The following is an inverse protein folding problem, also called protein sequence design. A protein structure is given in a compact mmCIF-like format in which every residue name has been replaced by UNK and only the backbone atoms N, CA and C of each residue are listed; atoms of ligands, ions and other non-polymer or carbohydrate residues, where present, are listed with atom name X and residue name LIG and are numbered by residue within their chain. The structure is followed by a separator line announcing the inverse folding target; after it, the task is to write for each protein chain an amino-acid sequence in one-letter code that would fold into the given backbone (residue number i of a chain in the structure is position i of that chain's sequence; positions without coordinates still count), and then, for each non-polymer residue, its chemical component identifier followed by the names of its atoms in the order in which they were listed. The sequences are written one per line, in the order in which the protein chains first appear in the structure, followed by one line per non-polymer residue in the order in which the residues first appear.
data_IF_188845950107
#
_entry.id   IF_188845950107
#
_cell.length_a   1.000
_cell.length_b   1.000
_cell.length_c   1.000
_cell.angle_alpha   90.00
_cell.angle_beta   90.00
_cell.angle_gamma   90.00
#
_symmetry.space_group_name_H-M   'P 1'
#
loop_
_entity.id
_entity.type
_entity.pdbx_description
1 polymer ?
#
# COMPACT_ATOMS: atom_id res chain seq x y z
N UNK A 1 4.45 9.98 -29.26
CA UNK A 1 5.68 9.49 -28.61
C UNK A 1 5.54 9.69 -26.73
N UNK A 2 5.03 8.55 -26.43
CA UNK A 2 4.76 8.35 -25.29
C UNK A 2 6.08 8.76 -24.35
N UNK A 3 6.04 9.41 -23.52
CA UNK A 3 7.12 9.66 -22.21
C UNK A 3 6.65 8.67 -21.31
N UNK A 4 8.15 7.77 -21.36
CA UNK A 4 8.07 6.46 -20.69
C UNK A 4 8.56 7.37 -19.52
N UNK A 5 7.84 7.33 -18.55
CA UNK A 5 7.89 7.55 -17.44
C UNK A 5 9.03 6.45 -16.63
N UNK A 6 9.74 7.17 -16.79
CA UNK A 6 10.90 6.19 -16.25
C UNK A 6 11.29 6.36 -14.57
N UNK A 7 10.65 5.85 -14.14
CA UNK A 7 10.59 5.90 -12.72
C UNK A 7 11.25 4.76 -12.07
N UNK A 8 12.36 4.98 -11.45
CA UNK A 8 13.45 4.13 -10.96
C UNK A 8 12.66 3.13 -10.28
N UNK A 9 13.78 1.63 -10.34
CA UNK A 9 12.63 0.59 -9.03
C UNK A 9 13.02 0.79 -8.35
N UNK A 10 13.88 1.54 -7.79
CA UNK A 10 14.10 1.84 -6.24
C UNK A 10 13.40 2.69 -5.69
N UNK A 11 13.33 3.47 -6.65
CA UNK A 11 12.08 4.67 -6.13
C UNK A 11 10.43 4.19 -6.13
N UNK A 12 10.28 3.31 -7.28
CA UNK A 12 8.81 2.33 -6.83
C UNK A 12 8.99 2.12 -5.43
N UNK A 13 10.05 1.21 -5.20
CA UNK A 13 10.23 0.17 -4.07
C UNK A 13 10.63 1.05 -2.64
N UNK A 14 10.84 2.40 -2.66
CA UNK A 14 11.20 3.05 -1.72
C UNK A 14 9.29 4.09 -1.41
N UNK A 15 8.54 4.01 -2.64
CA UNK A 15 7.51 4.35 -2.55
C UNK A 15 6.17 3.65 -2.03
N UNK A 16 6.72 2.42 -2.46
CA UNK A 16 5.70 1.34 -1.54
C UNK A 16 6.12 0.79 -0.18
N UNK A 17 7.44 0.97 0.15
CA UNK A 17 7.61 1.10 1.59
C UNK A 17 7.14 1.69 2.45
N UNK A 18 6.52 3.13 1.81
CA UNK A 18 5.96 4.59 2.39
C UNK A 18 4.59 4.12 2.46
N UNK A 19 4.16 3.48 1.52
CA UNK A 19 2.83 3.47 0.96
C UNK A 19 2.74 2.26 2.28
N UNK A 20 2.80 1.21 2.47
CA UNK A 20 3.07 0.46 3.67
C UNK A 20 2.77 0.64 5.30
N UNK A 21 4.29 1.75 5.24
CA UNK A 21 3.79 2.79 6.72
C UNK A 21 2.72 3.69 6.89
N UNK A 22 2.15 4.30 5.94
CA UNK A 22 1.25 4.92 6.12
C UNK A 22 0.12 4.37 6.12
N UNK A 23 -0.31 2.97 5.80
CA UNK A 23 -1.35 2.08 5.96
C UNK A 23 -1.66 1.70 7.16
N UNK A 24 0.31 0.87 8.01
CA UNK A 24 0.04 0.41 9.73
C UNK A 24 -0.36 1.52 9.83
N UNK A 25 0.28 2.96 9.86
CA UNK A 25 -0.06 4.45 10.57
C UNK A 25 -1.67 4.25 11.14
N UNK A 26 -2.05 4.41 9.98
CA UNK A 26 -4.22 4.54 9.57
C UNK A 26 -4.31 3.15 10.53
N UNK A 27 -4.17 2.30 10.04
CA UNK A 27 -4.86 1.11 11.30
C UNK A 27 -4.61 1.25 12.26
N UNK A 28 -3.33 1.68 12.92
CA UNK A 28 -3.07 1.79 14.22
C UNK A 28 -3.50 2.88 14.85
N UNK A 29 -3.47 3.71 14.36
CA UNK A 29 -3.98 5.56 14.32
C UNK A 29 -5.71 4.97 14.95
N UNK A 30 -6.64 4.78 13.97
CA UNK A 30 -7.85 3.74 14.15
C UNK A 30 -7.92 3.24 15.28
N UNK A 31 -7.14 1.91 15.32
CA UNK A 31 -7.17 0.80 16.33
C UNK A 31 -7.81 1.50 17.74
N UNK A 32 -6.62 2.57 17.73
CA UNK A 32 -6.74 3.45 19.37
C UNK A 32 -7.90 4.61 19.28
N UNK A 33 -8.49 4.96 18.53
CA UNK A 33 -9.16 5.76 18.65
C UNK A 33 -10.53 5.20 18.74
N UNK A 34 -10.74 3.78 18.36
CA UNK A 34 -12.10 3.22 18.20
C UNK A 34 -12.03 2.55 19.92
N UNK A 35 -11.09 1.98 20.18
CA UNK A 35 -10.72 1.67 21.58
C UNK A 35 -11.79 2.78 22.32
N UNK A 36 -10.72 4.26 22.09
CA UNK A 36 -11.51 5.06 23.42
C UNK A 36 -12.65 5.65 22.87
N UNK A 37 -13.58 4.82 21.62
CA UNK A 37 -14.98 5.61 22.18
C UNK A 37 -15.74 4.22 22.08
N UNK A 38 -15.44 3.21 21.93
CA UNK A 38 -15.85 1.70 22.26
C UNK A 38 -16.01 1.97 24.22
N UNK A 39 -15.14 2.54 25.08
CA UNK A 39 -14.82 2.59 25.94
C UNK A 39 -16.02 4.20 26.34
N UNK A 40 -15.75 4.98 25.61
CA UNK A 40 -17.18 6.13 25.72
C UNK A 40 -18.64 5.32 25.88
N UNK A 41 -18.89 4.89 24.64
CA UNK A 41 -20.08 4.04 23.85
C UNK A 41 -20.20 3.54 25.43
N UNK A 42 -20.00 2.07 25.84
CA UNK A 42 -20.49 2.03 27.41
C UNK A 42 -20.93 2.68 28.15
N UNK A 43 -20.65 3.99 28.68
CA UNK A 43 -20.96 5.27 29.12
C UNK A 43 -22.46 5.22 29.02
N UNK A 44 -23.20 5.62 27.45
CA UNK A 44 -24.15 6.03 27.20
C UNK A 44 -25.12 5.14 27.13
N UNK A 45 -24.94 3.11 27.46
CA UNK A 45 -26.07 2.47 27.57
C UNK A 45 -27.02 1.65 26.03
N UNK A 46 -28.05 1.38 26.05
CA UNK A 46 -29.34 1.42 25.05
C UNK A 46 -29.91 2.76 25.17
N UNK A 47 -29.21 3.71 24.83
CA UNK A 47 -29.63 5.11 24.76
C UNK A 47 -29.74 4.98 22.73
N UNK A 48 -30.58 5.61 22.30
CA UNK A 48 -30.88 5.92 20.44
C UNK A 48 -29.17 6.91 20.22
N UNK A 49 -28.73 7.55 21.05
CA UNK A 49 -27.40 8.06 20.99
C UNK A 49 -26.22 7.43 21.22
N UNK A 50 -26.58 6.29 22.36
CA UNK A 50 -25.40 5.16 21.94
C UNK A 50 -25.41 4.28 20.72
N UNK A 51 -26.77 3.87 20.04
CA UNK A 51 -27.03 2.88 19.04
C UNK A 51 -26.80 3.81 17.67
N UNK A 52 -26.74 4.93 17.63
CA UNK A 52 -26.25 5.93 16.69
C UNK A 52 -25.01 5.99 16.58
N UNK A 53 -24.42 6.30 17.66
CA UNK A 53 -22.96 5.80 18.04
C UNK A 53 -22.27 5.16 17.61
N UNK A 54 -22.73 3.75 18.43
CA UNK A 54 -21.90 2.44 17.56
C UNK A 54 -22.42 2.41 15.99
N UNK A 55 -23.54 2.61 15.46
CA UNK A 55 -23.20 2.38 14.23
C UNK A 55 -22.10 3.57 13.11
N UNK A 56 -22.33 4.30 14.06
CA UNK A 56 -21.30 5.56 13.14
C UNK A 56 -19.68 4.66 13.27
N UNK A 57 -19.57 4.08 14.41
CA UNK A 57 -18.05 3.57 14.80
C UNK A 57 -17.72 2.39 14.12
N UNK A 58 -18.89 1.46 13.82
CA UNK A 58 -18.73 0.38 12.39
C UNK A 58 -18.78 0.88 11.12
N UNK A 59 -19.32 2.12 10.71
CA UNK A 59 -18.91 2.77 9.29
C UNK A 59 -17.90 2.93 9.36
N UNK A 60 -17.20 4.01 10.18
CA UNK A 60 -15.67 4.00 10.14
C UNK A 60 -14.66 3.10 10.46
N UNK A 61 -15.02 1.84 11.36
CA UNK A 61 -14.06 0.66 11.43
C UNK A 61 -14.21 0.08 9.58
N UNK A 62 -15.26 0.17 8.94
CA UNK A 62 -15.44 -0.47 7.79
C UNK A 62 -14.22 0.53 6.60
N UNK A 63 -14.52 2.06 6.75
CA UNK A 63 -13.80 2.77 6.21
C UNK A 63 -12.56 2.85 5.93
N UNK A 64 -11.96 2.92 7.23
CA UNK A 64 -10.60 2.68 7.57
C UNK A 64 -10.37 1.27 6.93
N UNK A 65 -11.13 -0.19 7.08
CA UNK A 65 -10.16 -1.59 6.53
C UNK A 65 -10.04 -1.08 4.85
N UNK A 66 -10.90 -0.55 4.46
CA UNK A 66 -11.13 -0.38 2.77
C UNK A 66 -10.06 0.88 2.51
N UNK A 67 -9.45 1.72 3.24
CA UNK A 67 -8.04 2.53 2.98
C UNK A 67 -7.32 1.89 3.01
N UNK A 68 -7.27 1.49 3.87
CA UNK A 68 -5.52 0.19 4.58
C UNK A 68 -6.11 -0.86 3.37
N UNK A 69 -6.36 -1.66 2.92
CA UNK A 69 -6.61 -2.48 1.21
C UNK A 69 -6.12 -1.55 0.51
N UNK A 70 -6.55 -0.71 0.57
CA UNK A 70 -6.73 0.17 -1.15
C UNK A 70 -4.91 0.83 -1.17
N UNK A 71 -3.70 1.01 0.30
CA UNK A 71 -3.27 1.26 0.46
C UNK A 71 -2.13 0.02 0.51
N UNK A 72 -2.66 -0.70 1.28
CA UNK A 72 -1.49 -1.89 0.89
C UNK A 72 -1.06 -2.54 -0.54
N UNK A 73 -2.46 -2.64 -0.92
CA UNK A 73 -2.70 -3.42 -2.45
C UNK A 73 -2.02 -2.30 -3.57
N UNK A 74 -1.85 -0.73 -3.62
CA UNK A 74 -0.81 0.13 -4.47
C UNK A 74 0.15 -0.03 -4.08
N UNK A 75 0.65 -0.29 -2.83
CA UNK A 75 2.06 -0.43 -2.36
C UNK A 75 2.81 -2.06 -3.43
N UNK A 76 2.00 -2.88 -3.08
CA UNK A 76 1.93 -3.86 -3.28
C UNK A 76 2.35 -4.40 -5.18
N UNK A 77 1.37 -3.69 -5.34
CA UNK A 77 1.33 -3.11 -6.92
C UNK A 77 3.35 -3.03 -7.56
N UNK A 78 3.07 -1.48 -6.79
CA UNK A 78 4.19 -1.05 -7.06
C UNK A 78 5.40 -1.94 -6.36
N UNK A 79 5.98 -2.77 -5.57
CA UNK A 79 6.56 -3.89 -5.47
C UNK A 79 6.56 -4.80 -6.41
N UNK A 80 5.65 -5.28 -7.25
CA UNK A 80 5.71 -6.07 -8.41
C UNK A 80 6.13 -5.54 -9.44
N UNK A 81 5.68 -4.27 -9.93
CA UNK A 81 6.27 -3.86 -11.14
C UNK A 81 7.59 -3.70 -11.24
N UNK A 82 8.11 -2.65 -9.55
CA UNK A 82 9.77 -2.62 -9.53
C UNK A 82 10.29 -4.21 -10.09
N UNK A 83 9.52 -5.24 -9.55
CA UNK A 83 10.49 -6.35 -10.08
C UNK A 83 10.56 -7.16 -11.37
N UNK A 84 9.66 -6.49 -12.47
CA UNK A 84 9.21 -7.19 -13.44
C UNK A 84 10.15 -5.63 -14.18
N UNK A 85 10.16 -4.43 -13.73
CA UNK A 85 11.18 -3.46 -14.40
C UNK A 85 13.25 -4.28 -14.46
N UNK A 86 13.37 -4.63 -12.84
CA UNK A 86 14.92 -5.23 -12.67
C UNK A 86 14.96 -6.91 -13.36
N UNK A 87 14.14 -7.46 -13.89
CA UNK A 87 13.73 -8.80 -14.40
C UNK A 87 13.87 -8.32 -16.10
N UNK A 88 13.38 -7.22 -16.75
CA UNK A 88 13.73 -6.64 -18.07
C UNK A 88 14.74 -6.22 -18.34
N UNK A 89 15.30 -5.63 -17.68
CA UNK A 89 16.71 -4.89 -17.25
C UNK A 89 18.18 -6.20 -17.04
N UNK A 90 17.43 -7.27 -16.72
CA UNK A 90 18.52 -8.28 -16.28
C UNK A 90 18.32 -8.93 -17.84
N UNK A 91 17.36 -9.24 -18.06
CA UNK A 91 18.03 -10.20 -19.67
C UNK A 91 17.90 -9.01 -20.70
N UNK A 92 17.40 -7.82 -20.41
CA UNK A 92 18.39 -6.94 -21.45
C UNK A 92 20.16 -7.22 -21.53
N UNK A 93 20.39 -6.75 -20.71
CA UNK A 93 22.05 -7.04 -19.63
C UNK A 93 22.28 -8.19 -20.30
N UNK A 94 21.87 -9.18 -20.48
CA UNK A 94 22.28 -10.62 -21.11
C UNK A 94 22.20 -11.03 -22.52
N UNK A 95 21.44 -10.08 -23.20
CA UNK A 95 21.24 -10.48 -24.35
C UNK A 95 22.38 -9.38 -24.99
N UNK A 96 22.87 -8.17 -24.57
CA UNK A 96 23.53 -7.51 -24.84
C UNK A 96 25.03 -8.41 -24.40
N UNK A 97 25.41 -9.15 -23.52
CA UNK A 97 26.56 -9.75 -23.30
C UNK A 97 26.83 -10.71 -24.16
N UNK A 98 25.60 -11.63 -24.58
CA UNK A 98 25.78 -12.49 -25.62
C UNK A 98 26.20 -12.17 -26.91
N UNK A 99 25.89 -11.26 -27.45
CA UNK A 99 26.49 -10.99 -28.83
C UNK A 99 27.95 -10.40 -28.90
N UNK A 100 28.24 -9.87 -27.70
CA UNK A 100 29.73 -8.84 -28.03
C UNK A 100 30.81 -10.22 -28.09
N UNK A 101 30.61 -11.50 -27.62
CA UNK A 101 31.64 -12.71 -27.77
C UNK A 101 31.22 -13.10 -29.27
N UNK A 102 31.20 -12.84 -30.29
CA UNK A 102 31.20 -13.43 -31.57
C UNK A 102 31.38 -12.54 -32.85
N UNK A 103 32.37 -12.23 -32.69
CA UNK A 103 32.97 -11.23 -33.61
C UNK A 103 34.40 -11.14 -33.29
N UNK A 104 35.73 -12.24 -33.68
CA UNK A 104 36.83 -12.45 -34.20
C UNK A 104 36.80 -13.84 -34.78
N UNK A 105 37.11 -13.50 -35.88
CA UNK A 105 37.73 -14.78 -36.67
C UNK A 105 37.98 -14.35 -38.11
#
# INVERSE_FOLDING_TARGET
MSEFLRVPPEQMRHEAAQLHSIAQELKNTHQNAHGQMADLLAGFGETESGSFLRTRLEQWEDETHSHYQHLTTHADNRRRVASTFDAADRLDAAGFAGTAGEGDA
#
